data_IF_036642642860
#
_entry.id   IF_036642642860
#
_cell.length_a   1.000
_cell.length_b   1.000
_cell.length_c   1.000
_cell.angle_alpha   90.00
_cell.angle_beta   90.00
_cell.angle_gamma   90.00
#
_symmetry.space_group_name_H-M   'P 1'
#
loop_
_entity.id
_entity.type
_entity.pdbx_description
1 polymer ?
#
# COMPACT_ATOMS: atom_id res chain seq x y z
N UNK A 1 -7.93 -18.72 0.63
CA UNK A 1 -7.06 -17.04 0.89
C UNK A 1 -7.38 -16.35 -0.65
N UNK A 2 -8.05 -15.13 -0.10
CA UNK A 2 -8.64 -13.65 -1.40
C UNK A 2 -7.46 -12.98 -1.92
N UNK A 3 -5.83 -13.98 -1.92
CA UNK A 3 -4.46 -12.80 -2.32
C UNK A 3 -4.34 -13.82 -3.68
N UNK A 4 -3.89 -12.39 -4.49
CA UNK A 4 -3.00 -12.91 -5.82
C UNK A 4 -1.28 -12.57 -5.79
N UNK A 5 -0.83 -13.53 -6.07
CA UNK A 5 0.03 -13.38 -6.22
C UNK A 5 0.94 -12.84 -7.56
N UNK A 6 1.42 -12.47 -7.68
CA UNK A 6 1.79 -11.49 -9.15
C UNK A 6 3.85 -11.69 -8.92
N UNK A 7 4.31 -12.02 -9.96
CA UNK A 7 5.82 -11.73 -10.22
C UNK A 7 5.46 -11.02 -11.83
N UNK A 8 7.29 -10.19 -11.83
CA UNK A 8 7.67 -10.08 -12.70
C UNK A 8 8.61 -10.61 -13.67
N UNK A 9 9.51 -10.89 -15.08
CA UNK A 9 10.71 -11.46 -14.96
C UNK A 9 11.25 -10.50 -14.89
N UNK A 10 11.77 -9.47 -15.06
CA UNK A 10 12.65 -8.71 -14.88
C UNK A 10 12.68 -7.99 -13.53
N UNK A 11 13.68 -7.33 -13.19
CA UNK A 11 14.60 -6.55 -12.03
C UNK A 11 14.32 -5.12 -11.93
N UNK A 12 13.86 -4.43 -12.85
CA UNK A 12 13.93 -3.12 -13.44
C UNK A 12 13.02 -2.19 -12.12
N UNK A 13 13.93 -0.99 -11.74
CA UNK A 13 13.20 0.05 -11.25
C UNK A 13 12.59 -0.58 -9.84
N UNK A 14 13.13 -1.52 -9.00
CA UNK A 14 13.36 -1.98 -7.45
C UNK A 14 11.45 -1.95 -7.28
N UNK A 15 11.56 -1.74 -6.58
CA UNK A 15 10.04 -1.52 -5.41
C UNK A 15 9.00 -0.91 -6.77
N UNK A 16 9.11 0.40 -7.14
CA UNK A 16 8.23 0.77 -8.32
C UNK A 16 7.72 -0.07 -9.59
N UNK A 17 9.18 -0.55 -9.86
CA UNK A 17 8.70 -1.63 -10.94
C UNK A 17 7.93 -2.47 -10.21
N UNK A 18 8.02 -3.12 -9.33
CA UNK A 18 6.57 -4.36 -8.68
C UNK A 18 5.44 -3.61 -8.82
N UNK A 19 5.90 -2.20 -7.99
CA UNK A 19 4.34 -2.06 -7.82
C UNK A 19 3.57 -1.34 -9.47
N UNK A 20 3.89 -0.67 -10.10
CA UNK A 20 3.64 -0.81 -11.46
C UNK A 20 3.26 -2.09 -12.23
N UNK A 21 4.02 -3.43 -12.37
CA UNK A 21 3.81 -4.32 -12.58
C UNK A 21 2.04 -4.79 -12.42
N UNK A 22 1.82 -4.91 -10.94
CA UNK A 22 1.30 -5.07 -10.26
C UNK A 22 -0.64 -4.24 -10.29
N UNK A 23 -0.27 -3.35 -10.30
CA UNK A 23 -1.00 -2.19 -11.11
C UNK A 23 -1.88 -2.46 -12.03
N UNK A 24 -1.13 -3.10 -13.27
CA UNK A 24 -1.94 -3.59 -14.35
C UNK A 24 -3.15 -4.87 -14.56
N UNK A 25 -3.10 -5.67 -12.43
CA UNK A 25 -4.12 -5.89 -12.80
C UNK A 25 -4.99 -6.35 -11.38
N UNK A 26 -4.67 -4.95 -11.09
CA UNK A 26 -5.40 -4.36 -9.59
C UNK A 26 -6.49 -3.41 -10.28
N UNK A 27 -7.82 -3.82 -9.85
CA UNK A 27 -8.91 -3.65 -10.47
C UNK A 27 -10.06 -2.75 -9.37
N UNK A 28 -9.06 -2.22 -8.13
CA UNK A 28 -9.85 -1.21 -7.42
C UNK A 28 -9.92 0.06 -7.89
N UNK A 29 -10.71 0.99 -7.34
CA UNK A 29 -10.37 2.15 -7.15
C UNK A 29 -9.28 2.62 -6.42
N UNK A 30 -9.22 2.42 -5.11
CA UNK A 30 -7.72 2.81 -4.56
C UNK A 30 -7.21 1.68 -4.33
N UNK A 31 -5.69 2.07 -3.97
CA UNK A 31 -4.69 0.89 -3.80
C UNK A 31 -4.05 1.44 -2.30
N UNK A 32 -3.81 0.49 -1.26
CA UNK A 32 -2.92 0.77 -0.86
C UNK A 32 -1.40 -0.32 -0.78
N UNK A 33 -0.48 0.20 -0.47
CA UNK A 33 0.87 0.04 0.05
C UNK A 33 1.07 -0.20 1.34
N UNK A 34 1.72 -1.71 1.89
CA UNK A 34 2.08 -1.81 3.06
C UNK A 34 3.77 -2.94 2.51
N UNK A 35 4.29 -2.16 3.40
CA UNK A 35 5.85 -2.96 2.94
C UNK A 35 5.70 -4.48 3.70
N UNK A 36 6.84 -5.17 3.36
CA UNK A 36 6.67 -6.71 4.45
C UNK A 36 6.98 -7.00 5.47
N UNK A 37 7.57 -5.55 6.08
CA UNK A 37 7.57 -5.84 7.69
C UNK A 37 6.37 -4.68 8.25
N UNK A 38 5.43 -4.08 7.49
CA UNK A 38 4.13 -3.22 7.89
C UNK A 38 3.38 -4.15 8.06
N UNK A 39 2.46 -4.72 9.49
CA UNK A 39 1.57 -5.13 9.46
C UNK A 39 0.31 -4.10 10.01
N UNK A 40 -0.50 -3.66 9.26
CA UNK A 40 -1.78 -3.05 9.25
C UNK A 40 -2.68 -3.26 10.73
N UNK A 41 -3.22 -2.09 11.10
CA UNK A 41 -4.54 -2.77 12.23
C UNK A 41 -5.44 -2.82 11.52
N UNK A 42 -6.81 -3.86 12.12
CA UNK A 42 -7.90 -4.04 11.71
C UNK A 42 -8.82 -2.98 11.10
N UNK A 43 -8.63 -1.79 11.73
CA UNK A 43 -9.15 -0.28 11.11
C UNK A 43 -8.56 -0.06 10.55
N UNK A 44 -7.35 -0.03 9.62
CA UNK A 44 -6.80 1.01 8.70
C UNK A 44 -7.60 1.59 7.80
N UNK A 45 -8.51 1.07 7.16
CA UNK A 45 -9.43 1.38 5.62
C UNK A 45 -10.49 2.16 6.28
N UNK A 46 -10.93 1.42 7.88
CA UNK A 46 -12.34 2.37 8.02
C UNK A 46 -11.60 3.46 8.61
N UNK A 47 -10.47 3.99 8.88
CA UNK A 47 -10.32 5.41 9.35
C UNK A 47 -9.63 6.06 8.65
N UNK A 48 -9.30 5.74 7.13
CA UNK A 48 -8.44 6.54 5.97
C UNK A 48 -9.68 6.50 4.74
N UNK A 49 -10.46 5.91 4.36
CA UNK A 49 -11.01 5.87 3.13
C UNK A 49 -12.33 6.72 3.35
N UNK A 50 -12.51 7.12 4.50
CA UNK A 50 -13.98 8.14 4.42
C UNK A 50 -13.11 9.27 3.49
N UNK A 51 -11.85 9.84 4.01
CA UNK A 51 -11.39 11.25 3.38
C UNK A 51 -11.24 11.01 1.75
N UNK A 52 -11.11 9.92 1.25
CA UNK A 52 -10.93 9.86 -0.08
C UNK A 52 -12.53 10.37 -0.65
N UNK A 53 -13.64 9.99 0.00
CA UNK A 53 -15.24 10.62 0.37
C UNK A 53 -15.59 11.85 -0.49
N UNK A 54 -14.66 12.45 1.34
CA UNK A 54 -15.07 13.85 1.74
C UNK A 54 -14.63 14.54 0.71
N UNK A 55 -13.10 13.98 0.43
CA UNK A 55 -12.40 15.60 -0.32
C UNK A 55 -12.14 14.93 -2.03
N UNK A 56 -12.78 15.31 -2.95
CA UNK A 56 -12.52 14.71 -4.06
C UNK A 56 -11.24 14.81 -4.89
N UNK A 57 -11.10 16.22 -4.76
CA UNK A 57 -8.82 16.18 -5.06
C UNK A 57 -7.85 15.58 -4.25
N UNK A 58 -8.67 14.54 -2.98
CA UNK A 58 -7.28 14.03 -2.57
C UNK A 58 -6.67 12.73 -3.58
N UNK A 59 -5.53 12.82 -3.53
CA UNK A 59 -4.61 11.76 -4.23
C UNK A 59 -4.19 10.95 -3.51
N UNK A 60 -3.84 11.39 -2.30
CA UNK A 60 -3.03 10.03 -1.42
C UNK A 60 -2.86 10.64 0.08
N UNK A 61 -3.35 9.73 0.73
CA UNK A 61 -3.49 9.71 2.17
C UNK A 61 -2.59 8.94 2.91
N UNK A 62 -1.58 9.64 3.56
CA UNK A 62 -0.58 9.08 4.19
C UNK A 62 -0.25 8.81 5.94
N UNK A 63 -0.34 7.63 6.58
CA UNK A 63 -0.49 7.66 7.76
C UNK A 63 1.18 7.67 8.55
N UNK A 64 1.57 7.76 9.31
CA UNK A 64 2.23 7.25 10.27
C UNK A 64 3.15 6.06 10.58
N UNK A 65 4.32 6.07 10.33
CA UNK A 65 5.04 4.86 10.19
C UNK A 65 4.95 4.65 12.07
N UNK A 66 4.63 3.28 12.30
CA UNK A 66 4.97 2.90 13.94
C UNK A 66 5.84 2.05 13.86
N UNK A 67 7.36 1.95 14.52
CA UNK A 67 8.14 0.38 14.75
C UNK A 67 8.26 -0.12 15.56
N UNK A 68 8.21 -1.75 15.77
CA UNK A 68 8.16 -2.15 17.09
C UNK A 68 9.67 -1.90 17.98
N UNK A 69 10.47 -1.94 17.23
CA UNK A 69 12.05 -1.94 17.69
C UNK A 69 12.35 -0.67 17.76
N UNK A 70 13.28 -0.03 18.36
CA UNK A 70 13.93 1.20 18.30
C UNK A 70 14.99 1.00 16.93
N UNK A 71 14.83 2.26 17.01
CA UNK A 71 16.45 2.30 15.85
C UNK A 71 17.73 1.62 16.22
N UNK A 72 18.65 1.52 15.63
CA UNK A 72 20.03 1.13 16.43
C UNK A 72 20.71 2.09 16.67
N UNK A 73 21.68 2.56 18.21
CA UNK A 73 21.97 3.14 17.76
C UNK A 73 23.24 3.44 17.43
#
# INVERSE_FOLDING_TARGET
MGVKYIARTTHEHAKAGNINNALKYAKGEFVSIFDCDHVPTRSFLQMTMGWFLKEKQLAMMQTPHHFFSPDPV
#
